data_IF_610714702347
#
_entry.id   IF_610714702347
#
_cell.length_a   1.000
_cell.length_b   1.000
_cell.length_c   1.000
_cell.angle_alpha   90.00
_cell.angle_beta   90.00
_cell.angle_gamma   90.00
#
_symmetry.space_group_name_H-M   'P 1'
#
loop_
_entity.id
_entity.type
_entity.pdbx_description
1 polymer ?
#
# COMPACT_ATOMS: atom_id res chain seq x y z
N UNK A 1 38.16 30.34 -25.06
CA UNK A 1 39.70 29.46 -24.73
C UNK A 1 39.48 28.56 -26.01
N UNK A 2 40.21 28.30 -27.46
CA UNK A 2 40.85 27.61 -27.58
C UNK A 2 41.81 26.06 -27.46
N UNK A 3 40.49 24.66 -27.18
CA UNK A 3 41.10 24.11 -26.69
C UNK A 3 42.58 23.44 -27.29
N UNK A 4 43.66 23.86 -26.33
CA UNK A 4 45.14 23.37 -27.19
C UNK A 4 45.27 21.86 -27.59
N UNK A 5 45.54 21.72 -28.73
CA UNK A 5 45.39 20.45 -29.59
C UNK A 5 46.57 19.48 -29.15
N UNK A 6 46.34 18.36 -28.88
CA UNK A 6 47.62 17.40 -28.36
C UNK A 6 48.86 17.17 -29.57
N UNK A 7 49.87 17.13 -29.01
CA UNK A 7 50.92 16.95 -29.78
C UNK A 7 50.96 16.10 -31.05
N UNK A 8 50.16 15.05 -30.71
CA UNK A 8 49.79 13.48 -31.78
C UNK A 8 48.75 12.69 -31.56
N UNK A 9 47.93 12.52 -32.60
CA UNK A 9 46.60 11.73 -32.34
C UNK A 9 47.39 10.56 -32.88
N UNK A 10 46.26 9.41 -32.65
CA UNK A 10 46.38 7.99 -32.74
C UNK A 10 44.85 7.65 -33.47
N UNK A 11 44.75 6.87 -34.89
CA UNK A 11 43.80 6.49 -35.19
C UNK A 11 44.33 5.47 -36.17
N UNK A 12 43.65 4.23 -35.97
CA UNK A 12 43.53 2.95 -36.04
C UNK A 12 45.13 2.96 -35.68
N UNK A 13 45.95 2.75 -34.70
CA UNK A 13 47.21 1.87 -34.65
C UNK A 13 48.36 2.90 -35.15
N UNK A 14 47.99 4.03 -36.02
CA UNK A 14 48.98 4.83 -36.75
C UNK A 14 48.93 6.39 -35.72
N UNK A 15 50.49 6.73 -35.74
CA UNK A 15 50.45 8.07 -35.11
C UNK A 15 50.70 9.19 -36.19
N UNK A 16 50.17 9.91 -36.05
CA UNK A 16 49.44 11.18 -36.38
C UNK A 16 50.48 12.66 -35.97
N UNK A 17 51.27 13.18 -35.85
CA UNK A 17 51.35 14.60 -35.37
C UNK A 17 50.84 15.79 -35.93
N UNK A 18 49.87 16.12 -35.16
CA UNK A 18 49.31 17.33 -35.63
C UNK A 18 49.30 18.87 -36.27
N UNK A 19 50.78 18.47 -36.30
CA UNK A 19 51.21 19.74 -37.01
C UNK A 19 51.17 19.52 -38.68
N UNK A 20 51.45 18.11 -38.68
CA UNK A 20 50.98 17.56 -39.99
C UNK A 20 50.23 17.42 -40.55
N UNK A 21 48.69 18.13 -39.84
CA UNK A 21 47.25 17.97 -40.63
C UNK A 21 46.86 18.80 -41.19
N UNK A 22 46.39 18.61 -42.21
CA UNK A 22 45.59 20.02 -43.00
C UNK A 22 44.83 20.56 -42.09
N UNK A 23 44.57 21.94 -42.36
CA UNK A 23 43.15 22.80 -41.56
C UNK A 23 41.85 22.12 -41.69
N UNK A 24 41.69 21.37 -42.33
CA UNK A 24 40.17 20.53 -42.40
C UNK A 24 40.47 19.19 -41.02
N UNK A 25 41.39 18.89 -41.47
CA UNK A 25 41.45 17.85 -40.59
C UNK A 25 41.74 18.06 -39.42
N UNK A 26 42.31 19.16 -38.78
CA UNK A 26 42.12 20.25 -37.27
C UNK A 26 40.88 20.44 -36.85
N UNK A 27 40.12 20.72 -37.71
CA UNK A 27 38.35 20.98 -37.39
C UNK A 27 37.68 19.98 -37.33
N UNK A 28 38.05 18.83 -38.02
CA UNK A 28 37.30 17.38 -37.67
C UNK A 28 37.99 16.91 -36.33
N UNK A 29 39.25 16.78 -35.89
CA UNK A 29 39.95 16.69 -34.92
C UNK A 29 39.05 17.19 -33.23
N UNK A 30 38.99 18.48 -33.81
CA UNK A 30 38.48 19.25 -32.33
C UNK A 30 36.48 18.74 -32.84
N UNK A 31 36.30 18.79 -33.88
CA UNK A 31 34.16 18.33 -33.35
C UNK A 31 34.43 17.16 -32.98
N UNK A 32 35.41 16.12 -33.21
CA UNK A 32 35.73 14.40 -32.94
C UNK A 32 35.51 15.06 -31.19
N UNK A 33 36.93 15.65 -30.21
CA UNK A 33 36.26 15.62 -29.20
C UNK A 33 35.40 16.24 -28.55
N UNK A 34 34.72 17.43 -29.38
CA UNK A 34 33.54 17.59 -28.99
C UNK A 34 32.52 16.78 -28.39
N UNK A 35 32.36 16.17 -29.63
CA UNK A 35 31.27 15.19 -29.47
C UNK A 35 31.77 13.77 -28.25
N UNK A 36 33.20 13.83 -28.03
CA UNK A 36 33.85 13.02 -26.82
C UNK A 36 33.32 13.05 -25.58
N UNK A 37 33.31 14.80 -25.65
CA UNK A 37 33.01 15.32 -24.18
C UNK A 37 31.62 15.20 -23.94
N UNK A 38 30.77 15.63 -25.20
CA UNK A 38 28.79 14.99 -25.09
C UNK A 38 28.56 13.88 -24.37
N UNK A 39 29.08 12.77 -25.15
CA UNK A 39 29.33 11.42 -25.01
C UNK A 39 29.13 10.97 -23.64
N UNK A 40 30.66 11.26 -23.13
CA UNK A 40 30.78 11.36 -21.81
C UNK A 40 29.97 11.62 -20.74
N UNK A 41 29.65 13.05 -21.10
CA UNK A 41 28.14 13.76 -20.30
C UNK A 41 27.23 12.82 -20.45
N UNK A 42 26.69 12.76 -21.50
CA UNK A 42 25.52 11.36 -21.49
C UNK A 42 25.76 10.55 -20.76
N UNK A 43 26.50 9.75 -20.53
CA UNK A 43 27.12 8.47 -19.76
C UNK A 43 26.85 9.14 -18.18
N UNK A 44 27.05 10.21 -18.27
CA UNK A 44 27.24 10.47 -16.49
C UNK A 44 25.61 10.72 -16.40
N UNK A 45 24.56 11.47 -16.79
CA UNK A 45 23.21 11.65 -16.51
C UNK A 45 22.35 10.37 -16.81
N UNK A 46 23.33 9.30 -18.15
CA UNK A 46 22.50 7.76 -17.72
C UNK A 46 22.56 6.89 -16.56
N UNK A 47 24.03 7.15 -15.92
CA UNK A 47 24.46 6.48 -14.84
C UNK A 47 23.76 7.39 -13.47
N UNK A 48 23.00 8.65 -13.17
CA UNK A 48 22.34 9.04 -12.29
C UNK A 48 20.78 8.99 -12.67
N UNK A 49 20.06 8.26 -13.91
CA UNK A 49 19.22 7.64 -14.38
C UNK A 49 18.60 6.22 -13.78
N UNK A 50 20.01 5.50 -14.17
CA UNK A 50 20.81 4.16 -13.88
C UNK A 50 20.17 3.53 -11.98
N UNK A 51 20.82 5.04 -11.43
CA UNK A 51 20.36 5.27 -9.66
C UNK A 51 18.68 5.53 -9.33
N UNK A 52 18.21 6.35 -9.96
CA UNK A 52 16.99 6.34 -9.88
C UNK A 52 15.72 5.47 -10.15
N UNK A 53 16.13 4.90 -11.38
CA UNK A 53 15.83 3.47 -11.74
C UNK A 53 15.13 2.65 -10.84
N UNK A 54 16.88 2.24 -10.13
CA UNK A 54 17.01 1.23 -9.08
C UNK A 54 15.72 1.33 -7.84
N UNK A 55 16.10 2.52 -7.28
CA UNK A 55 15.39 3.12 -6.48
C UNK A 55 14.08 3.22 -6.46
N UNK A 56 13.79 3.69 -7.94
CA UNK A 56 12.04 3.16 -8.31
C UNK A 56 11.40 1.53 -8.09
N UNK A 57 12.80 0.67 -8.98
CA UNK A 57 12.36 -0.81 -8.46
C UNK A 57 12.20 -1.15 -7.31
N UNK A 58 12.90 -0.62 -5.98
CA UNK A 58 12.93 -1.30 -4.95
C UNK A 58 11.82 -0.77 -3.90
N UNK A 59 10.90 0.96 -4.45
CA UNK A 59 10.03 1.13 -3.98
C UNK A 59 8.38 0.76 -4.99
N UNK A 60 8.44 0.36 -5.86
CA UNK A 60 8.14 -0.85 -6.28
C UNK A 60 7.62 -2.18 -6.29
N UNK A 61 8.82 -3.07 -5.63
CA UNK A 61 8.94 -3.96 -4.86
C UNK A 61 8.60 -4.13 -3.66
N UNK A 62 8.40 -3.11 -3.07
CA UNK A 62 7.79 -3.39 -1.63
C UNK A 62 6.53 -2.83 -1.77
N UNK A 63 6.02 -2.13 -2.93
CA UNK A 63 4.27 -1.97 -3.12
C UNK A 63 3.64 -2.88 -3.49
N UNK A 64 4.89 -4.17 -4.38
CA UNK A 64 3.72 -4.93 -4.92
C UNK A 64 3.77 -6.05 -4.01
N UNK A 65 2.36 -6.78 -4.26
CA UNK A 65 2.08 -8.02 -3.38
C UNK A 65 3.42 -8.80 -3.35
N UNK A 66 3.92 -9.45 -2.27
CA UNK A 66 4.92 -11.05 -2.57
C UNK A 66 4.49 -11.84 -3.02
N UNK A 67 5.41 -11.73 -3.85
CA UNK A 67 5.01 -13.23 -4.87
C UNK A 67 5.08 -14.89 -4.55
N UNK A 68 5.79 -14.55 -3.08
CA UNK A 68 5.96 -16.22 -2.19
C UNK A 68 4.52 -15.95 -1.28
N UNK A 69 3.84 -14.85 -1.27
CA UNK A 69 2.42 -14.95 -0.46
C UNK A 69 1.71 -15.12 -1.33
N UNK A 70 1.43 -16.54 -1.52
CA UNK A 70 0.38 -17.06 -1.94
C UNK A 70 -0.87 -16.07 -1.67
N UNK A 71 -1.96 -16.03 -2.68
CA UNK A 71 -3.20 -15.70 -2.07
C UNK A 71 -3.30 -16.73 -1.26
N UNK A 72 -3.17 -17.13 -0.40
CA UNK A 72 -3.36 -17.94 0.79
C UNK A 72 -4.83 -18.69 -0.17
N UNK A 73 -5.13 -19.94 -0.46
CA UNK A 73 -5.93 -20.19 -1.62
C UNK A 73 -7.33 -20.47 -0.40
N UNK A 74 -8.23 -19.72 -0.88
CA UNK A 74 -9.61 -19.65 -0.34
C UNK A 74 -9.90 -19.54 0.80
N UNK A 75 -9.29 -19.24 1.85
CA UNK A 75 -9.69 -18.74 2.87
C UNK A 75 -10.97 -17.84 2.83
N UNK A 76 -12.01 -18.36 3.01
CA UNK A 76 -13.41 -17.22 2.83
C UNK A 76 -13.16 -16.50 4.47
N UNK A 77 -13.07 -14.98 3.69
CA UNK A 77 -12.98 -14.20 5.31
C UNK A 77 -13.64 -14.65 6.06
N UNK A 78 -12.66 -14.66 7.42
CA UNK A 78 -13.43 -15.36 8.53
C UNK A 78 -14.43 -13.55 9.56
N UNK A 79 -15.37 -13.81 9.56
CA UNK A 79 -16.02 -12.92 10.27
C UNK A 79 -16.13 -12.79 11.88
N UNK A 80 -16.15 -11.89 12.41
CA UNK A 80 -16.37 -11.52 14.04
C UNK A 80 -17.36 -10.77 14.49
N UNK A 81 -18.30 -11.21 14.99
CA UNK A 81 -18.82 -10.17 15.69
C UNK A 81 -17.51 -9.39 16.82
N UNK A 82 -17.84 -8.58 17.66
CA UNK A 82 -17.16 -7.85 18.79
C UNK A 82 -17.80 -6.98 19.40
N UNK A 83 -18.44 -6.87 20.42
CA UNK A 83 -19.64 -6.53 21.28
C UNK A 83 -18.30 -4.80 21.98
N UNK A 84 -18.80 -3.61 21.90
CA UNK A 84 -18.33 -2.66 21.90
C UNK A 84 -19.07 -1.52 22.70
N UNK A 85 -18.95 -0.83 23.82
CA UNK A 85 -19.72 -0.03 24.68
C UNK A 85 -20.06 1.00 23.91
N UNK A 86 -21.35 1.43 24.63
CA UNK A 86 -21.92 2.85 23.58
C UNK A 86 -20.94 4.12 23.62
N UNK A 87 -20.16 4.41 24.93
CA UNK A 87 -19.17 4.98 24.50
C UNK A 87 -18.05 5.21 24.28
N UNK A 88 -17.23 3.65 23.50
CA UNK A 88 -16.44 3.24 22.64
C UNK A 88 -16.93 4.12 21.15
N UNK A 89 -18.26 3.42 20.97
CA UNK A 89 -19.20 3.30 19.69
C UNK A 89 -18.77 5.40 19.58
N UNK A 90 -19.30 5.83 20.25
CA UNK A 90 -19.31 7.85 20.14
C UNK A 90 -17.98 8.19 20.40
N UNK A 91 -17.18 7.82 21.35
CA UNK A 91 -15.76 8.22 20.63
C UNK A 91 -15.20 8.43 19.30
N UNK A 92 -15.77 7.11 18.70
CA UNK A 92 -14.62 6.78 17.43
C UNK A 92 -15.86 6.52 15.77
N UNK A 93 -16.83 7.60 16.31
CA UNK A 93 -17.52 7.78 14.87
C UNK A 93 -17.10 9.06 14.50
N UNK A 94 -17.50 9.84 12.94
CA UNK A 94 -16.98 8.72 12.02
C UNK A 94 -15.50 9.52 11.59
N UNK A 95 -14.35 8.73 12.31
CA UNK A 95 -13.03 8.94 11.20
C UNK A 95 -12.78 8.01 10.44
N UNK A 96 -13.26 8.39 9.03
CA UNK A 96 -12.89 8.17 8.24
C UNK A 96 -11.31 7.51 8.03
N UNK A 97 -11.22 6.27 8.05
CA UNK A 97 -10.02 5.58 8.48
C UNK A 97 -9.27 4.68 9.47
N UNK A 98 -9.99 5.21 10.63
CA UNK A 98 -9.67 5.11 11.71
C UNK A 98 -8.53 3.76 12.13
N UNK A 99 -7.33 4.04 12.22
CA UNK A 99 -6.90 2.72 13.23
C UNK A 99 -6.87 2.12 14.55
N UNK A 100 -7.78 1.12 14.88
CA UNK A 100 -7.45 0.80 16.34
C UNK A 100 -6.59 -0.06 17.18
N UNK A 101 -6.14 -0.12 18.31
CA UNK A 101 -5.31 -1.16 18.62
C UNK A 101 -6.05 -2.40 18.99
N UNK A 102 -6.00 -3.45 18.42
CA UNK A 102 -6.77 -4.65 19.02
C UNK A 102 -6.77 -5.04 20.40
N UNK A 103 -5.77 -4.41 21.51
CA UNK A 103 -6.12 -4.41 22.81
C UNK A 103 -7.25 -3.53 23.36
N UNK A 104 -7.79 -2.57 22.17
CA UNK A 104 -8.93 -1.45 22.88
C UNK A 104 -9.70 -2.06 22.62
N UNK A 105 -10.50 -3.60 21.98
CA UNK A 105 -11.20 -4.45 22.64
C UNK A 105 -11.15 -5.41 23.77
N UNK A 106 -12.29 -6.05 24.99
CA UNK A 106 -11.66 -6.19 26.15
C UNK A 106 -11.66 -7.63 25.61
N UNK A 107 -11.77 -8.37 24.49
CA UNK A 107 -11.88 -9.63 23.91
C UNK A 107 -10.88 -10.24 22.51
N UNK A 108 -9.61 -9.79 22.77
CA UNK A 108 -8.85 -10.19 21.87
C UNK A 108 -8.88 -11.89 21.41
N UNK A 109 -10.10 -12.23 20.68
CA UNK A 109 -9.75 -13.58 19.79
C UNK A 109 -8.39 -13.64 19.06
N UNK A 110 -7.81 -14.54 18.74
CA UNK A 110 -7.06 -14.50 18.08
C UNK A 110 -7.25 -14.06 16.53
N UNK A 111 -7.21 -13.00 16.25
CA UNK A 111 -7.76 -12.50 14.61
C UNK A 111 -6.03 -12.72 13.98
N UNK A 112 -6.41 -13.09 13.32
CA UNK A 112 -5.33 -13.15 12.27
C UNK A 112 -5.51 -11.99 10.97
N UNK A 113 -4.50 -11.95 10.31
CA UNK A 113 -4.59 -10.72 9.05
C UNK A 113 -5.69 -11.34 8.14
N UNK A 114 -6.34 -10.46 7.63
CA UNK A 114 -7.89 -10.24 6.83
C UNK A 114 -9.16 -10.76 7.31
N UNK A 115 -8.92 -10.97 8.64
CA UNK A 115 -10.41 -11.21 9.09
C UNK A 115 -10.60 -10.25 9.27
N UNK A 116 -12.54 -10.28 9.13
CA UNK A 116 -13.09 -8.83 9.71
C UNK A 116 -13.74 -9.04 10.94
N UNK A 117 -14.07 -8.27 11.07
CA UNK A 117 -14.54 -7.51 12.53
C UNK A 117 -15.66 -6.82 12.58
N UNK A 118 -16.90 -7.20 12.65
CA UNK A 118 -18.41 -6.47 13.11
C UNK A 118 -18.07 -5.71 14.21
N UNK A 119 -18.78 -4.72 14.54
CA UNK A 119 -18.99 -4.19 16.22
C UNK A 119 -20.25 -3.97 16.02
N UNK A 120 -20.93 -4.80 17.13
CA UNK A 120 -22.31 -4.46 18.07
C UNK A 120 -21.91 -3.43 19.17
N UNK A 121 -23.28 -2.86 18.82
CA UNK A 121 -23.57 -2.33 20.44
C UNK A 121 -24.41 -2.57 21.45
N UNK A 122 -24.75 -2.78 22.35
CA UNK A 122 -26.06 -3.59 23.06
C UNK A 122 -27.33 -2.45 23.15
N UNK A 123 -28.33 -3.47 22.75
CA UNK A 123 -29.50 -2.27 22.88
C UNK A 123 -29.67 -1.24 21.41
N UNK A 124 -28.34 -0.93 20.91
CA UNK A 124 -28.68 -0.84 19.33
C UNK A 124 -28.72 -1.43 18.02
N UNK A 125 -27.41 -2.15 18.13
CA UNK A 125 -27.30 -2.97 16.94
C UNK A 125 -25.76 -2.52 15.99
N UNK A 126 -25.63 -3.24 15.14
CA UNK A 126 -24.45 -3.27 14.10
C UNK A 126 -24.07 -1.88 13.96
N UNK A 127 -23.28 -1.11 14.47
CA UNK A 127 -22.64 -0.04 14.24
C UNK A 127 -21.35 0.71 12.76
N UNK A 128 -20.56 -0.64 12.34
CA UNK A 128 -19.66 -0.69 11.23
C UNK A 128 -18.74 -1.96 11.47
N UNK A 129 -17.93 -1.58 10.97
CA UNK A 129 -17.28 -2.86 10.75
C UNK A 129 -15.61 -2.37 9.72
N UNK A 130 -14.46 -3.49 10.44
CA UNK A 130 -13.13 -2.98 10.12
C UNK A 130 -12.27 -4.67 9.34
N UNK A 131 -11.33 -4.18 8.91
CA UNK A 131 -9.95 -5.33 8.84
C UNK A 131 -8.91 -5.18 9.32
N UNK A 132 -8.81 -6.86 9.91
CA UNK A 132 -7.45 -6.59 11.15
C UNK A 132 -6.02 -6.50 9.87
N UNK A 133 -5.63 -5.88 10.10
CA UNK A 133 -4.15 -5.78 9.26
C UNK A 133 -2.71 -5.71 10.92
N UNK A 134 -1.80 -6.33 9.94
CA UNK A 134 -0.56 -6.22 10.54
C UNK A 134 0.58 -5.40 10.77
N UNK A 135 1.01 -4.64 11.43
CA UNK A 135 1.80 -3.56 11.12
C UNK A 135 3.17 -4.29 10.59
N UNK A 136 3.65 -3.86 9.50
CA UNK A 136 4.70 -4.55 8.60
C UNK A 136 6.24 -4.33 9.49
N UNK A 137 6.03 -3.45 10.49
CA UNK A 137 7.39 -3.47 11.35
C UNK A 137 7.52 -3.75 13.14
N UNK A 138 6.25 -3.86 13.14
CA UNK A 138 5.90 -4.33 14.76
C UNK A 138 5.79 -5.86 15.24
N UNK A 139 5.37 -6.52 14.07
CA UNK A 139 3.62 -7.96 14.12
C UNK A 139 2.90 -7.52 15.01
N UNK A 140 2.35 -6.26 15.53
CA UNK A 140 1.08 -5.90 16.16
C UNK A 140 0.07 -5.87 15.24
N UNK A 141 -0.98 -6.54 15.57
CA UNK A 141 -2.25 -6.17 14.86
C UNK A 141 -2.87 -4.81 15.28
N UNK A 142 -3.77 -4.63 14.29
CA UNK A 142 -4.80 -3.78 14.32
C UNK A 142 -6.09 -3.64 13.27
N UNK A 143 -6.80 -2.91 13.88
CA UNK A 143 -8.10 -2.89 12.81
C UNK A 143 -8.24 -1.55 11.74
N UNK A 144 -7.90 -1.53 10.59
CA UNK A 144 -8.40 -0.55 9.82
C UNK A 144 -9.55 -0.42 9.77
N UNK A 145 -10.49 0.51 10.49
CA UNK A 145 -12.08 1.03 10.02
C UNK A 145 -12.29 1.13 9.08
N UNK A 146 -13.75 0.58 8.15
CA UNK A 146 -13.78 0.63 6.66
C UNK A 146 -15.17 1.51 6.77
N UNK A 147 -16.25 1.24 7.51
CA UNK A 147 -17.38 1.47 7.81
C UNK A 147 -18.28 1.39 8.96
N UNK A 148 -18.64 2.57 8.91
CA UNK A 148 -19.29 3.05 10.66
C UNK A 148 -20.77 4.04 9.96
N UNK A 149 -21.63 3.57 10.84
CA UNK A 149 -22.95 4.65 10.58
C UNK A 149 -22.77 5.83 11.34
N UNK A 150 -23.02 6.98 11.43
CA UNK A 150 -22.95 8.09 11.80
C UNK A 150 -23.54 8.35 12.92
N UNK A 151 -24.58 7.61 13.60
CA UNK A 151 -25.34 7.58 14.98
C UNK A 151 -25.61 6.19 15.51
N UNK A 152 -25.94 5.96 16.69
CA UNK A 152 -26.55 4.75 17.20
C UNK A 152 -27.64 4.40 17.03
N UNK A 153 -28.72 5.24 16.52
CA UNK A 153 -29.89 5.49 15.44
C UNK A 153 -29.84 4.67 14.20
N UNK A 154 -29.02 5.15 13.16
CA UNK A 154 -28.54 4.68 12.16
C UNK A 154 -28.25 3.24 12.19
N UNK A 155 -27.69 2.39 13.23
CA UNK A 155 -27.38 1.30 13.75
C UNK A 155 -28.53 0.18 13.24
N UNK A 156 -27.74 -0.60 12.60
CA UNK A 156 -28.47 -1.74 11.71
C UNK A 156 -29.34 -2.64 13.33
N UNK A 157 -30.19 -2.52 13.34
CA UNK A 157 -31.10 -3.63 14.58
C UNK A 157 -30.72 -4.76 14.74
N UNK A 158 -31.00 -5.34 15.73
CA UNK A 158 -30.47 -6.95 16.15
C UNK A 158 -32.22 -7.76 14.95
N UNK A 159 -32.83 -7.11 14.93
CA UNK A 159 -34.32 -7.23 14.53
C UNK A 159 -33.84 -7.67 12.63
N UNK A 160 -32.94 -6.98 12.29
CA UNK A 160 -32.64 -6.92 10.85
C UNK A 160 -31.49 -8.16 10.34
N UNK A 161 -30.85 -8.49 11.84
CA UNK A 161 -29.86 -9.70 11.60
C UNK A 161 -30.17 -10.97 11.08
N UNK A 162 -31.91 -11.18 11.37
CA UNK A 162 -32.43 -12.18 11.00
C UNK A 162 -32.84 -12.75 9.74
N UNK A 163 -32.72 -11.38 9.09
CA UNK A 163 -32.52 -11.66 7.54
C UNK A 163 -31.39 -11.98 6.48
N UNK A 164 -30.20 -12.06 7.65
CA UNK A 164 -28.79 -12.39 6.91
C UNK A 164 -28.46 -13.07 7.82
N UNK A 165 -29.38 -14.40 8.38
CA UNK A 165 -29.23 -15.55 8.64
C UNK A 165 -28.37 -15.16 10.33
N UNK A 166 -28.14 -14.33 10.63
CA UNK A 166 -27.72 -13.85 11.73
C UNK A 166 -27.99 -13.48 13.16
N UNK A 167 -27.69 -13.92 13.98
CA UNK A 167 -28.44 -13.39 15.53
C UNK A 167 -27.13 -12.80 16.00
N UNK A 168 -27.44 -11.72 17.49
CA UNK A 168 -27.09 -10.86 18.11
C UNK A 168 -26.02 -11.66 18.73
N UNK A 169 -24.57 -11.00 18.97
CA UNK A 169 -23.63 -11.98 19.75
C UNK A 169 -24.04 -12.12 21.06
N UNK A 170 -23.36 -13.48 21.68
CA UNK A 170 -23.88 -14.11 22.94
C UNK A 170 -22.51 -13.46 24.03
N UNK A 171 -21.47 -13.35 23.20
CA UNK A 171 -20.15 -13.59 23.77
C UNK A 171 -19.61 -12.25 23.54
N UNK A 172 -18.53 -11.43 23.92
CA UNK A 172 -17.53 -10.44 23.89
C UNK A 172 -17.00 -10.50 22.14
N UNK A 173 -16.64 -11.54 22.15
CA UNK A 173 -16.07 -11.51 20.41
C UNK A 173 -16.91 -13.30 19.98
N UNK A 174 -17.23 -13.48 19.18
CA UNK A 174 -17.39 -14.40 18.80
C UNK A 174 -17.45 -14.74 16.91
N UNK A 175 -17.44 -15.79 16.49
CA UNK A 175 -17.57 -16.28 15.07
C UNK A 175 -18.59 -16.16 14.32
N UNK A 176 -18.43 -15.41 13.36
CA UNK A 176 -20.39 -15.61 12.86
C UNK A 176 -20.21 -16.82 11.22
N UNK A 177 -21.16 -17.18 11.82
CA UNK A 177 -21.35 -18.75 10.86
C UNK A 177 -21.11 -18.89 8.86
N UNK A 178 -21.11 -19.44 9.05
CA UNK A 178 -20.59 -19.62 7.35
C UNK A 178 -21.76 -19.35 6.42
N UNK A 179 -22.75 -19.78 6.88
CA UNK A 179 -24.01 -19.71 6.08
C UNK A 179 -24.82 -18.51 6.24
N UNK A 180 -24.49 -17.25 6.80
CA UNK A 180 -24.37 -15.86 7.14
C UNK A 180 -24.76 -15.24 5.48
N UNK A 181 -25.32 -14.54 5.38
CA UNK A 181 -25.20 -13.22 4.23
C UNK A 181 -24.65 -12.11 4.34
N UNK A 182 -23.47 -12.15 4.93
CA UNK A 182 -22.45 -11.00 5.06
C UNK A 182 -22.41 -9.83 4.02
N UNK A 183 -22.25 -10.63 2.46
CA UNK A 183 -22.24 -9.60 1.94
C UNK A 183 -23.45 -8.52 1.83
N UNK A 184 -24.39 -8.82 2.18
CA UNK A 184 -26.02 -8.39 2.58
C UNK A 184 -25.68 -7.23 3.29
N UNK A 185 -25.37 -7.96 4.46
CA UNK A 185 -25.22 -7.38 6.03
C UNK A 185 -24.19 -5.76 5.73
N UNK A 186 -23.25 -6.23 5.08
CA UNK A 186 -22.50 -5.10 4.62
C UNK A 186 -22.92 -3.88 3.85
N UNK A 187 -23.38 -4.10 2.60
CA UNK A 187 -24.21 -3.37 1.79
C UNK A 187 -25.13 -2.36 2.73
N UNK A 188 -26.19 -3.31 3.55
CA UNK A 188 -27.12 -2.23 4.41
C UNK A 188 -26.86 -1.60 5.52
N UNK A 189 -25.08 -1.98 5.95
CA UNK A 189 -24.13 -1.04 6.67
C UNK A 189 -24.18 0.27 5.67
N UNK A 190 -23.58 -0.36 4.50
CA UNK A 190 -23.45 0.81 3.70
C UNK A 190 -23.33 2.04 3.76
N UNK A 191 -24.90 1.58 3.31
CA UNK A 191 -26.43 2.09 2.85
C UNK A 191 -26.83 3.33 4.13
N UNK A 192 -26.46 2.92 5.20
CA UNK A 192 -26.53 3.35 6.28
C UNK A 192 -25.89 4.42 7.06
N UNK A 193 -24.65 4.34 6.30
CA UNK A 193 -23.11 4.97 6.25
C UNK A 193 -23.00 6.08 5.39
N UNK A 194 -23.61 6.54 4.34
CA UNK A 194 -23.77 7.67 3.16
C UNK A 194 -24.96 8.76 3.77
#
# INVERSE_FOLDING_TARGET
MMAKLPKSIVIEGRRYPTWALSAKARKQLINLGLVDAHIAELHQRLAHHHVARKHYQLLLASALPDPHRQPSVSESPRYFWQSVSKEWAQKHWPIRMATFRLSDFESTNDYRQDDRVLCYVKGHGVVGWGVVEEDTHSTKRHLVWQVGVPTLDAALPAKTLKEFSLRHPSRPSQALPVTADIDGLLTALDTKAA
#
